data_IF_327001596187
#
_entry.id   IF_327001596187
#
_cell.length_a   1.000
_cell.length_b   1.000
_cell.length_c   1.000
_cell.angle_alpha   90.00
_cell.angle_beta   90.00
_cell.angle_gamma   90.00
#
_symmetry.space_group_name_H-M   'P 1'
#
loop_
_entity.id
_entity.type
_entity.pdbx_description
1 polymer ?
#
# COMPACT_ATOMS: atom_id res chain seq x y z
N UNK A 1 -20.17 -21.88 1.21
CA UNK A 1 -19.78 -20.55 1.38
C UNK A 1 -21.77 -20.23 1.11
N UNK A 2 -21.96 -19.23 0.72
CA UNK A 2 -23.21 -18.68 0.09
C UNK A 2 -23.38 -18.82 -0.99
N UNK A 3 -24.15 -19.47 -1.50
CA UNK A 3 -24.36 -20.11 -2.81
C UNK A 3 -23.89 -19.32 -3.62
N UNK A 4 -24.03 -17.63 -3.99
CA UNK A 4 -23.23 -17.16 -4.53
C UNK A 4 -21.31 -16.51 -4.75
N UNK A 5 -21.29 -17.20 -3.71
CA UNK A 5 -19.91 -16.98 -2.89
C UNK A 5 -19.27 -18.21 -3.86
N UNK A 6 -19.78 -19.35 -3.78
CA UNK A 6 -19.47 -20.67 -3.84
C UNK A 6 -19.28 -20.60 -5.99
N UNK A 7 -20.43 -20.39 -6.19
CA UNK A 7 -20.38 -19.70 -7.46
C UNK A 7 -19.15 -18.86 -8.08
N UNK A 8 -18.60 -18.01 -7.39
CA UNK A 8 -17.92 -17.00 -7.93
C UNK A 8 -16.32 -17.62 -7.56
N UNK A 9 -16.07 -18.82 -6.64
CA UNK A 9 -14.93 -18.85 -6.49
C UNK A 9 -14.65 -20.41 -7.54
N UNK A 10 -15.76 -20.93 -7.59
CA UNK A 10 -15.40 -21.70 -8.70
C UNK A 10 -15.19 -21.55 -10.06
N UNK A 11 -15.91 -20.33 -10.44
CA UNK A 11 -15.58 -19.91 -11.74
C UNK A 11 -14.10 -19.05 -11.80
N UNK A 12 -14.12 -18.28 -10.64
CA UNK A 12 -12.40 -17.78 -10.52
C UNK A 12 -11.04 -18.89 -10.47
N UNK A 13 -12.02 -20.18 -10.12
CA UNK A 13 -10.85 -21.17 -10.69
C UNK A 13 -10.40 -21.84 -11.90
N UNK A 14 -10.85 -21.41 -13.11
CA UNK A 14 -10.75 -21.62 -14.44
C UNK A 14 -10.12 -20.44 -14.68
N UNK A 15 -9.61 -19.14 -14.04
CA UNK A 15 -9.07 -18.64 -14.50
C UNK A 15 -7.59 -18.38 -14.76
N UNK A 16 -6.75 -18.08 -15.68
CA UNK A 16 -4.78 -17.93 -15.39
C UNK A 16 -5.02 -17.54 -14.16
N UNK A 17 -3.38 -17.61 -13.44
CA UNK A 17 -3.03 -17.75 -12.13
C UNK A 17 -2.89 -16.20 -11.78
N UNK A 18 -2.88 -15.30 -12.70
CA UNK A 18 -2.10 -13.93 -12.45
C UNK A 18 -3.95 -13.27 -12.15
N UNK A 19 -4.77 -13.46 -13.04
CA UNK A 19 -6.23 -12.86 -12.54
C UNK A 19 -6.86 -14.05 -11.15
N UNK A 20 -6.04 -14.68 -11.07
CA UNK A 20 -6.66 -15.45 -9.69
C UNK A 20 -6.00 -15.06 -8.74
N UNK A 21 -5.13 -14.10 -8.62
CA UNK A 21 -4.33 -13.36 -7.60
C UNK A 21 -4.74 -12.47 -7.57
N UNK A 22 -5.55 -11.74 -8.52
CA UNK A 22 -6.08 -10.23 -8.45
C UNK A 22 -7.17 -10.30 -8.03
N UNK A 23 -8.12 -11.13 -7.98
CA UNK A 23 -9.53 -11.22 -7.84
C UNK A 23 -8.70 -11.61 -6.00
N UNK A 24 -8.16 -12.55 -5.80
CA UNK A 24 -7.85 -12.93 -4.41
C UNK A 24 -7.70 -11.65 -3.67
N UNK A 25 -6.80 -10.73 -4.43
CA UNK A 25 -6.70 -9.47 -3.91
C UNK A 25 -7.40 -8.44 -3.08
N UNK A 26 -8.39 -8.41 -4.32
CA UNK A 26 -9.86 -7.57 -3.97
C UNK A 26 -10.62 -8.39 -2.85
N UNK A 27 -10.61 -9.60 -3.33
CA UNK A 27 -11.24 -10.05 -1.75
C UNK A 27 -10.92 -10.01 -0.14
N UNK A 28 -9.69 -9.82 -0.15
CA UNK A 28 -8.76 -9.68 0.64
C UNK A 28 -8.92 -8.31 0.97
N UNK A 29 -8.51 -7.47 0.63
CA UNK A 29 -8.90 -6.27 0.66
C UNK A 29 -10.24 -5.59 1.20
N UNK A 30 -11.26 -5.92 0.15
CA UNK A 30 -12.78 -6.34 1.15
C UNK A 30 -13.05 -6.52 1.96
N UNK A 31 -12.45 -8.02 2.36
CA UNK A 31 -12.74 -8.95 3.67
C UNK A 31 -11.61 -8.12 5.21
N UNK A 32 -11.36 -6.89 4.81
CA UNK A 32 -10.30 -6.87 5.64
C UNK A 32 -9.37 -7.60 5.98
N UNK A 33 -8.66 -8.39 5.24
CA UNK A 33 -7.92 -9.46 5.51
C UNK A 33 -6.17 -9.11 5.75
N UNK A 34 -5.64 -8.17 5.35
CA UNK A 34 -4.39 -8.22 4.95
C UNK A 34 -3.74 -6.55 5.11
N UNK A 35 -4.73 -5.88 5.28
CA UNK A 35 -4.09 -4.16 5.37
C UNK A 35 -5.07 -3.74 6.86
N UNK A 36 -3.98 -3.93 7.88
CA UNK A 36 -3.97 -3.06 8.78
C UNK A 36 -3.86 -1.67 8.60
N UNK A 37 -5.25 -0.80 8.21
CA UNK A 37 -5.22 0.43 7.95
C UNK A 37 -4.74 1.00 9.02
N UNK A 38 -3.19 1.54 9.05
CA UNK A 38 -2.62 2.14 10.03
C UNK A 38 -3.71 3.55 10.24
N UNK A 39 -4.26 3.66 11.23
CA UNK A 39 -5.20 4.89 11.71
C UNK A 39 -3.78 6.04 12.03
N UNK A 40 -3.73 6.86 11.43
CA UNK A 40 -2.75 8.09 11.39
C UNK A 40 -2.96 8.61 12.63
N UNK A 41 -2.09 9.16 13.57
CA UNK A 41 -2.68 10.65 14.48
C UNK A 41 -2.70 11.73 13.61
N UNK A 42 -3.20 12.55 14.13
CA UNK A 42 -3.67 13.95 13.57
C UNK A 42 -2.43 14.68 13.32
N UNK A 43 -1.21 14.23 14.45
CA UNK A 43 0.19 14.45 14.06
C UNK A 43 0.68 13.79 12.40
N UNK A 44 0.78 12.35 12.71
CA UNK A 44 1.38 11.74 11.66
C UNK A 44 0.74 12.64 10.33
N UNK A 45 -0.66 12.61 10.10
CA UNK A 45 -1.50 13.05 9.34
C UNK A 45 -1.22 14.92 8.17
N UNK A 46 -0.63 15.59 9.94
CA UNK A 46 -0.36 16.72 9.59
C UNK A 46 1.24 16.79 8.97
N UNK A 47 1.61 16.09 9.55
CA UNK A 47 3.29 15.17 8.34
C UNK A 47 3.18 15.41 7.14
N UNK A 48 2.34 14.56 6.69
CA UNK A 48 2.55 14.05 5.58
C UNK A 48 1.87 15.06 4.74
N UNK A 49 0.78 15.96 5.15
CA UNK A 49 0.48 16.84 4.53
C UNK A 49 1.48 17.99 4.18
N UNK A 50 2.09 18.02 5.44
CA UNK A 50 3.68 18.97 4.68
C UNK A 50 4.27 18.52 3.72
N UNK A 51 5.00 17.63 4.34
CA UNK A 51 5.66 16.66 3.14
C UNK A 51 5.00 16.33 1.64
N UNK A 52 3.77 16.49 1.23
CA UNK A 52 3.26 16.70 -0.25
C UNK A 52 3.66 17.54 -0.67
N UNK A 53 3.10 19.19 0.30
CA UNK A 53 3.30 20.50 -0.16
C UNK A 53 4.58 20.43 -0.52
N UNK A 54 5.72 19.96 0.35
CA UNK A 54 7.10 20.34 -0.30
C UNK A 54 7.43 19.57 -1.44
N UNK A 55 6.99 18.58 -2.00
CA UNK A 55 7.12 17.51 -2.86
C UNK A 55 6.57 18.35 -4.01
N UNK A 56 5.43 19.28 -3.80
CA UNK A 56 4.81 20.41 -4.81
C UNK A 56 5.87 21.37 -5.27
N UNK A 57 6.33 21.94 -4.51
CA UNK A 57 7.96 22.80 -4.41
C UNK A 57 8.75 22.58 -5.20
N UNK A 58 9.00 21.23 -4.55
CA UNK A 58 9.78 20.25 -5.26
C UNK A 58 11.55 20.77 -3.89
N UNK A 59 11.24 20.34 -2.52
CA UNK A 59 11.54 20.63 -2.09
C UNK A 59 12.13 19.15 -1.35
N UNK A 60 13.26 18.75 -2.14
CA UNK A 60 13.62 17.59 -2.07
C UNK A 60 15.28 17.63 -1.77
N UNK A 61 15.31 16.63 -0.82
CA UNK A 61 17.02 17.11 -0.46
C UNK A 61 17.62 15.99 -1.74
N UNK A 62 18.93 16.96 -2.21
CA UNK A 62 19.62 16.34 -3.12
C UNK A 62 20.44 15.01 -2.60
N UNK A 63 20.59 14.32 -3.25
CA UNK A 63 21.78 13.11 -3.51
C UNK A 63 22.74 13.54 -2.45
N UNK A 64 23.70 14.02 -2.75
CA UNK A 64 24.34 14.66 -1.80
C UNK A 64 24.45 14.17 -0.35
N UNK A 65 23.58 15.22 -0.29
CA UNK A 65 22.20 14.89 1.08
C UNK A 65 21.97 14.10 2.10
N UNK A 66 21.24 13.07 0.84
CA UNK A 66 21.08 11.60 1.23
C UNK A 66 21.87 10.90 1.49
N UNK A 67 23.32 10.84 0.98
CA UNK A 67 24.24 9.76 1.15
C UNK A 67 24.99 10.24 2.74
N UNK A 68 25.34 11.91 2.59
CA UNK A 68 25.86 12.03 4.21
C UNK A 68 25.31 11.55 4.68
N UNK A 69 23.56 11.66 5.11
CA UNK A 69 22.89 11.42 6.30
C UNK A 69 22.96 9.57 5.79
N UNK A 70 22.52 8.77 4.96
CA UNK A 70 22.58 7.50 5.09
C UNK A 70 24.10 6.89 5.58
N UNK A 71 24.84 7.53 5.19
CA UNK A 71 26.53 7.19 5.37
C UNK A 71 26.71 7.08 6.78
N UNK A 72 26.02 7.72 7.82
CA UNK A 72 26.03 7.53 9.40
C UNK A 72 25.19 6.24 10.37
N UNK A 73 24.47 5.91 9.25
CA UNK A 73 23.66 4.83 10.16
C UNK A 73 23.59 3.16 8.86
N UNK A 74 23.91 3.46 8.34
CA UNK A 74 23.81 2.06 7.07
C UNK A 74 25.32 1.95 7.41
N UNK A 75 25.12 0.63 8.35
CA UNK A 75 26.32 -0.86 8.01
C UNK A 75 26.38 -1.45 6.96
#
# INVERSE_FOLDING_TARGET
MTKLLDQAVATARNLPPEMQDDIARIMLTYAGGDERVIELTPEEEADLIEAQAEMARGEFATEAEVQTVLSKYRL
#
